data_IF_739911916095
#
_entry.id   IF_739911916095
#
_cell.length_a   1.000
_cell.length_b   1.000
_cell.length_c   1.000
_cell.angle_alpha   90.00
_cell.angle_beta   90.00
_cell.angle_gamma   90.00
#
_symmetry.space_group_name_H-M   'P 1'
#
loop_
_entity.id
_entity.type
_entity.pdbx_description
1 polymer ?
#
# COMPACT_ATOMS: atom_id res chain seq x y z
N UNK A 1 52.17 -72.02 27.31
CA UNK A 1 50.98 -72.38 27.48
C UNK A 1 50.40 -72.36 25.91
N UNK A 2 49.97 -72.39 25.17
CA UNK A 2 49.47 -72.33 24.18
C UNK A 2 47.57 -72.02 24.55
N UNK A 3 46.99 -71.30 23.63
CA UNK A 3 45.74 -71.75 23.18
C UNK A 3 44.87 -70.13 23.00
N UNK A 4 44.68 -69.97 21.37
CA UNK A 4 44.11 -70.40 20.56
C UNK A 4 43.31 -69.56 19.83
N UNK A 5 43.46 -68.79 18.56
CA UNK A 5 42.65 -67.69 17.34
C UNK A 5 41.36 -68.48 17.36
N UNK A 6 40.39 -68.21 17.80
CA UNK A 6 38.81 -68.11 16.98
C UNK A 6 38.86 -67.19 16.33
N UNK A 7 38.61 -67.10 15.32
CA UNK A 7 38.41 -65.43 13.97
C UNK A 7 36.61 -65.96 13.97
N UNK A 8 35.80 -64.94 14.63
CA UNK A 8 34.75 -64.51 14.01
C UNK A 8 34.76 -63.88 12.51
N UNK A 9 34.28 -64.71 11.54
CA UNK A 9 33.93 -63.89 10.10
C UNK A 9 32.46 -63.54 10.77
N UNK A 10 32.36 -61.79 10.70
CA UNK A 10 31.61 -60.91 10.47
C UNK A 10 30.71 -60.96 9.02
N UNK A 11 29.50 -61.03 8.96
CA UNK A 11 28.56 -61.07 7.96
C UNK A 11 28.73 -59.41 7.48
N UNK A 12 29.33 -59.03 6.77
CA UNK A 12 29.58 -57.54 5.83
C UNK A 12 28.10 -58.08 4.79
N UNK A 13 26.81 -57.45 4.81
CA UNK A 13 26.54 -57.56 3.54
C UNK A 13 24.83 -57.45 3.93
N UNK A 14 24.25 -56.24 3.04
CA UNK A 14 22.49 -56.34 2.97
C UNK A 14 21.93 -55.11 3.29
N UNK A 15 22.38 -54.05 4.06
CA UNK A 15 21.96 -53.04 4.99
C UNK A 15 22.23 -51.97 3.67
N UNK A 16 22.96 -51.62 2.39
CA UNK A 16 23.65 -50.87 1.97
C UNK A 16 22.50 -50.50 0.42
N UNK A 17 22.60 -51.85 0.00
CA UNK A 17 21.78 -52.18 -0.85
C UNK A 17 20.26 -51.86 -1.79
N UNK A 18 19.39 -51.74 -0.48
CA UNK A 18 17.99 -51.35 -0.23
C UNK A 18 17.68 -49.80 0.60
N UNK A 19 18.90 -49.32 0.71
CA UNK A 19 18.75 -47.72 1.15
C UNK A 19 18.63 -47.24 -0.45
N UNK A 20 19.54 -47.36 -1.38
CA UNK A 20 19.92 -46.61 -2.67
C UNK A 20 19.13 -46.44 -3.55
N UNK A 21 18.36 -48.07 -3.47
CA UNK A 21 17.08 -48.20 -4.65
C UNK A 21 16.02 -47.49 -4.30
N UNK A 22 15.76 -47.39 -2.80
CA UNK A 22 14.56 -46.52 -1.92
C UNK A 22 14.58 -45.48 -2.33
N UNK A 23 15.73 -44.37 -2.26
CA UNK A 23 15.99 -43.07 -2.63
C UNK A 23 15.98 -42.80 -4.06
N UNK A 24 16.43 -43.36 -4.95
CA UNK A 24 16.56 -43.26 -6.57
C UNK A 24 14.74 -43.73 -6.44
N UNK A 25 14.23 -44.43 -6.15
CA UNK A 25 12.83 -44.59 -6.53
C UNK A 25 11.99 -43.41 -6.05
N UNK A 26 12.34 -43.28 -4.48
CA UNK A 26 11.46 -41.86 -4.25
C UNK A 26 12.21 -40.30 -5.27
N UNK A 27 13.09 -40.21 -5.57
CA UNK A 27 13.64 -39.42 -6.24
C UNK A 27 12.80 -39.33 -7.71
N UNK A 28 12.48 -40.15 -8.73
CA UNK A 28 12.08 -40.67 -9.89
C UNK A 28 10.48 -40.40 -9.73
N UNK A 29 9.61 -40.85 -8.11
CA UNK A 29 8.26 -40.52 -8.36
C UNK A 29 7.95 -38.91 -7.97
N UNK A 30 8.90 -38.56 -7.32
CA UNK A 30 9.11 -36.69 -6.99
C UNK A 30 9.42 -36.10 -7.74
N UNK A 31 10.01 -36.25 -9.20
CA UNK A 31 10.30 -35.86 -9.85
C UNK A 31 9.08 -35.78 -11.56
N UNK A 32 8.27 -37.01 -11.07
CA UNK A 32 7.14 -37.32 -12.03
C UNK A 32 6.19 -36.19 -11.25
N UNK A 33 5.89 -36.46 -9.83
CA UNK A 33 4.47 -35.86 -9.26
C UNK A 33 5.22 -34.03 -9.21
N UNK A 34 6.27 -33.42 -9.24
CA UNK A 34 6.65 -32.68 -9.72
C UNK A 34 6.26 -31.73 -11.17
N UNK A 35 6.46 -32.55 -11.99
CA UNK A 35 5.97 -32.63 -13.25
C UNK A 35 4.33 -32.04 -13.15
N UNK A 36 3.25 -33.00 -12.29
CA UNK A 36 2.19 -32.19 -12.26
C UNK A 36 1.97 -31.03 -11.29
N UNK A 37 3.09 -30.85 -10.83
CA UNK A 37 2.88 -29.65 -9.85
C UNK A 37 3.03 -28.47 -10.96
N UNK A 38 4.46 -28.25 -11.60
CA UNK A 38 4.64 -27.95 -12.90
C UNK A 38 3.92 -27.20 -13.63
N UNK A 39 2.54 -28.55 -13.79
CA UNK A 39 1.35 -27.65 -15.18
C UNK A 39 -0.09 -27.28 -14.35
N UNK A 40 -0.19 -27.53 -13.15
CA UNK A 40 -1.05 -27.38 -12.01
C UNK A 40 -0.83 -26.06 -11.89
N UNK A 41 0.18 -25.39 -11.79
CA UNK A 41 1.15 -24.38 -11.58
C UNK A 41 0.95 -23.11 -12.67
N UNK A 42 0.88 -23.19 -13.50
CA UNK A 42 1.13 -22.18 -14.84
C UNK A 42 -1.15 -22.18 -14.45
N UNK A 43 -0.91 -20.82 -14.74
CA UNK A 43 -2.09 -19.85 -15.03
C UNK A 43 -2.58 -20.28 -16.40
N UNK A 44 -4.22 -20.91 -16.49
CA UNK A 44 -4.77 -20.79 -17.68
C UNK A 44 -4.98 -19.58 -18.64
N UNK A 45 -4.62 -19.79 -19.68
CA UNK A 45 -4.72 -19.19 -20.73
C UNK A 45 -6.36 -18.69 -20.56
N UNK A 46 -6.93 -17.07 -21.09
CA UNK A 46 -8.03 -17.04 -20.88
C UNK A 46 -8.80 -17.03 -21.89
N UNK A 47 -10.09 -16.85 -22.56
CA UNK A 47 -10.99 -17.15 -22.93
C UNK A 47 -11.04 -16.69 -24.19
N UNK A 48 -10.48 -16.61 -25.74
CA UNK A 48 -10.48 -15.41 -26.99
C UNK A 48 -11.44 -14.56 -26.53
N UNK A 49 -13.03 -15.02 -26.10
CA UNK A 49 -13.69 -13.82 -25.77
C UNK A 49 -13.78 -12.76 -25.08
N UNK A 50 -12.39 -13.22 -24.50
CA UNK A 50 -12.06 -11.73 -23.13
C UNK A 50 -11.12 -10.03 -23.86
N UNK A 51 -10.68 -11.12 -25.49
CA UNK A 51 -10.49 -9.98 -26.06
C UNK A 51 -10.76 -8.91 -26.86
N UNK A 52 -12.36 -9.47 -27.18
CA UNK A 52 -13.74 -8.14 -27.27
C UNK A 52 -14.30 -8.37 -26.37
N UNK A 53 -14.48 -9.00 -25.01
CA UNK A 53 -14.96 -8.52 -24.29
C UNK A 53 -14.43 -8.54 -22.91
N UNK A 54 -14.06 -7.79 -22.36
CA UNK A 54 -13.69 -7.68 -20.95
C UNK A 54 -14.23 -8.18 -20.05
N UNK A 55 -14.10 -9.37 -19.29
CA UNK A 55 -14.87 -10.34 -17.99
C UNK A 55 -14.96 -9.32 -16.72
N UNK A 56 -16.19 -9.67 -16.26
CA UNK A 56 -16.12 -8.59 -14.88
C UNK A 56 -15.16 -9.48 -13.89
N UNK A 57 -14.68 -9.14 -12.89
CA UNK A 57 -14.14 -9.43 -11.93
C UNK A 57 -14.95 -11.37 -11.36
N UNK A 58 -16.61 -10.98 -11.10
CA UNK A 58 -16.70 -12.29 -10.96
C UNK A 58 -16.35 -13.37 -12.10
N UNK A 59 -16.69 -13.19 -13.36
CA UNK A 59 -16.38 -13.97 -14.18
C UNK A 59 -14.89 -14.55 -14.25
N UNK A 60 -14.13 -13.58 -14.40
CA UNK A 60 -12.12 -13.66 -13.85
C UNK A 60 -11.93 -14.93 -12.24
N UNK A 61 -12.88 -14.16 -11.23
CA UNK A 61 -12.85 -14.94 -9.66
C UNK A 61 -13.44 -16.61 -10.57
N UNK A 62 -14.21 -17.30 -11.53
CA UNK A 62 -14.93 -18.14 -11.48
C UNK A 62 -13.63 -18.59 -12.76
N UNK A 63 -13.28 -18.43 -13.02
CA UNK A 63 -12.14 -18.82 -14.25
C UNK A 63 -10.96 -18.81 -13.48
N UNK A 64 -10.38 -18.41 -12.32
CA UNK A 64 -9.29 -18.49 -12.23
C UNK A 64 -9.19 -19.56 -10.96
N UNK A 65 -9.65 -19.05 -9.89
CA UNK A 65 -9.76 -19.36 -8.56
C UNK A 65 -9.86 -21.07 -8.89
N UNK A 66 -10.74 -21.74 -9.05
CA UNK A 66 -10.52 -23.01 -9.36
C UNK A 66 -9.01 -23.86 -9.53
N UNK A 67 -8.27 -22.93 -11.06
CA UNK A 67 -7.35 -23.57 -11.26
C UNK A 67 -5.87 -22.92 -10.13
N UNK A 68 -5.92 -22.35 -9.31
CA UNK A 68 -5.61 -21.34 -8.12
C UNK A 68 -5.69 -21.89 -6.89
N UNK A 69 -6.30 -22.75 -6.77
CA UNK A 69 -6.71 -23.35 -5.62
C UNK A 69 -6.16 -25.31 -6.15
N UNK A 70 -6.52 -25.81 -7.52
CA UNK A 70 -6.18 -27.22 -7.87
C UNK A 70 -4.03 -27.00 -7.71
N UNK A 71 -4.10 -25.73 -7.89
CA UNK A 71 -2.22 -25.65 -8.21
C UNK A 71 -1.87 -25.69 -6.71
N UNK A 72 -2.67 -25.19 -5.64
CA UNK A 72 -1.83 -24.61 -4.09
C UNK A 72 -2.07 -26.28 -3.74
N UNK A 73 -2.74 -27.16 -3.97
CA UNK A 73 -3.62 -28.33 -3.66
C UNK A 73 -1.94 -29.14 -4.12
N UNK A 74 -1.68 -29.19 -5.36
CA UNK A 74 -0.55 -30.01 -5.84
C UNK A 74 0.79 -30.26 -5.37
N UNK A 75 0.57 -28.72 -5.09
CA UNK A 75 1.96 -28.05 -4.60
C UNK A 75 2.28 -28.67 -3.29
N UNK A 76 0.92 -28.33 -2.07
CA UNK A 76 0.97 -29.39 -0.47
C UNK A 76 1.66 -30.58 -1.14
N UNK A 77 0.44 -31.43 -1.87
CA UNK A 77 0.95 -32.98 -1.92
C UNK A 77 2.11 -33.16 -2.32
N UNK A 78 2.76 -32.14 -2.49
CA UNK A 78 3.91 -32.95 -3.36
C UNK A 78 5.13 -32.41 -2.32
N UNK A 79 5.45 -31.33 -1.35
CA UNK A 79 6.67 -30.98 -0.51
C UNK A 79 5.52 -31.60 0.81
N UNK A 80 4.84 -32.41 1.24
CA UNK A 80 4.23 -33.09 1.63
C UNK A 80 4.81 -34.77 1.65
N UNK A 81 4.57 -35.32 0.61
CA UNK A 81 4.94 -36.66 0.13
C UNK A 81 6.94 -36.45 -0.48
N UNK A 82 6.72 -35.37 -0.73
CA UNK A 82 8.23 -35.43 -1.06
C UNK A 82 9.18 -33.94 -0.29
N UNK A 83 9.38 -33.82 0.98
CA UNK A 83 9.82 -32.94 1.68
C UNK A 83 11.15 -32.82 1.92
N UNK A 84 12.05 -34.08 0.96
CA UNK A 84 13.58 -34.22 1.20
C UNK A 84 13.83 -33.89 -0.56
N UNK A 85 13.18 -33.76 -0.80
CA UNK A 85 13.18 -33.74 -2.53
C UNK A 85 13.52 -32.16 -3.18
N UNK A 86 14.55 -32.12 -4.18
CA UNK A 86 15.02 -30.94 -4.67
C UNK A 86 13.80 -29.53 -5.09
N UNK A 87 12.91 -29.61 -5.26
CA UNK A 87 12.00 -28.72 -5.62
C UNK A 87 11.22 -28.76 -4.29
N UNK A 88 11.05 -29.30 -3.39
CA UNK A 88 10.14 -29.39 -2.06
C UNK A 88 9.99 -27.67 -1.87
N UNK A 89 11.33 -26.58 -1.54
CA UNK A 89 10.95 -25.63 -1.11
C UNK A 89 10.11 -24.65 -2.18
N UNK A 90 10.26 -24.98 -3.50
CA UNK A 90 10.08 -24.76 -4.64
C UNK A 90 8.19 -24.70 -4.88
N UNK A 91 7.65 -25.44 -4.40
CA UNK A 91 6.65 -25.75 -4.34
C UNK A 91 5.94 -25.47 -2.78
N UNK A 92 6.56 -25.03 -1.83
CA UNK A 92 5.69 -24.36 -0.77
C UNK A 92 5.55 -22.91 -1.13
N UNK A 93 7.05 -22.27 -1.76
CA UNK A 93 6.53 -20.83 -2.40
C UNK A 93 5.41 -20.76 -3.79
N UNK A 94 5.21 -22.14 -4.18
CA UNK A 94 3.86 -22.13 -5.34
C UNK A 94 2.84 -21.90 -4.44
N UNK A 95 2.45 -22.76 -3.78
CA UNK A 95 1.39 -22.86 -3.12
C UNK A 95 1.03 -21.17 -2.15
N UNK A 96 2.05 -21.17 -1.42
CA UNK A 96 1.89 -19.66 -1.26
C UNK A 96 1.46 -18.59 -1.79
N UNK A 97 1.96 -18.67 -2.73
CA UNK A 97 2.10 -17.13 -4.01
C UNK A 97 0.82 -17.61 -4.88
N UNK A 98 0.24 -19.12 -5.04
CA UNK A 98 -1.18 -19.18 -5.86
C UNK A 98 -2.84 -18.65 -4.64
N UNK A 99 -2.37 -18.68 -3.42
CA UNK A 99 -3.15 -18.85 -2.20
C UNK A 99 -3.61 -16.82 -2.14
N UNK A 100 -2.16 -16.50 -2.19
CA UNK A 100 -1.97 -15.39 -2.21
C UNK A 100 -2.48 -14.44 -3.32
N UNK A 101 -2.79 -15.06 -4.65
CA UNK A 101 -3.91 -14.47 -6.00
C UNK A 101 -4.71 -14.75 -5.11
N UNK A 102 -5.27 -15.65 -5.20
CA UNK A 102 -6.96 -16.14 -4.66
C UNK A 102 -7.67 -15.74 -3.94
N UNK A 103 -7.05 -15.13 -2.35
CA UNK A 103 -7.05 -14.18 -1.57
C UNK A 103 -7.37 -12.93 -2.09
N UNK A 104 -6.22 -12.78 -2.48
CA UNK A 104 -6.20 -11.14 -2.85
C UNK A 104 -6.74 -10.43 -3.98
N UNK A 105 -6.75 -10.92 -4.88
CA UNK A 105 -6.99 -10.44 -6.42
C UNK A 105 -8.73 -10.63 -7.22
N UNK A 106 -9.02 -12.20 -6.10
CA UNK A 106 -10.54 -12.62 -6.95
C UNK A 106 -11.13 -12.87 -4.83
N UNK A 107 -10.33 -12.39 -3.91
CA UNK A 107 -11.25 -12.02 -2.80
C UNK A 107 -12.02 -13.91 -2.33
N UNK A 108 -10.80 -14.99 -2.64
CA UNK A 108 -11.70 -15.98 -2.49
C UNK A 108 -11.18 -16.47 -0.56
N UNK A 109 -12.70 -16.95 -0.16
CA UNK A 109 -13.09 -17.15 1.29
C UNK A 109 -12.58 -18.36 1.99
N UNK A 110 -12.13 -19.34 0.81
CA UNK A 110 -11.50 -20.39 1.00
C UNK A 110 -9.87 -20.36 0.77
N UNK A 111 -9.00 -19.51 0.01
CA UNK A 111 -7.62 -19.46 0.18
C UNK A 111 -7.38 -18.60 1.68
N UNK A 112 -7.99 -17.70 2.23
CA UNK A 112 -7.56 -17.11 3.05
C UNK A 112 -7.19 -17.64 4.63
N UNK A 113 -7.86 -18.65 5.01
CA UNK A 113 -7.63 -19.46 5.87
C UNK A 113 -6.89 -20.25 6.09
N UNK A 114 -6.46 -20.62 4.74
CA UNK A 114 -5.74 -21.88 4.41
C UNK A 114 -3.90 -20.85 4.07
N UNK A 115 -3.68 -19.67 3.54
CA UNK A 115 -2.87 -19.19 3.65
C UNK A 115 -2.12 -18.53 4.74
N UNK A 116 -3.52 -17.74 5.97
CA UNK A 116 -3.05 -17.71 7.26
C UNK A 116 -2.43 -19.30 7.82
N UNK A 117 -2.70 -20.52 7.77
CA UNK A 117 -2.32 -21.60 8.45
C UNK A 117 -0.74 -21.66 7.53
N UNK A 118 -0.55 -21.65 6.39
CA UNK A 118 0.91 -21.58 5.99
C UNK A 118 1.38 -20.60 6.59
N UNK A 119 1.20 -19.05 6.49
CA UNK A 119 2.49 -17.77 7.14
C UNK A 119 2.22 -18.61 8.58
N UNK A 120 1.50 -19.23 9.21
CA UNK A 120 1.74 -19.23 10.42
C UNK A 120 3.11 -20.39 10.41
N UNK A 121 2.91 -21.09 9.74
CA UNK A 121 3.81 -22.53 9.57
C UNK A 121 4.95 -21.78 9.10
N UNK A 122 5.14 -20.95 8.20
CA UNK A 122 6.46 -20.69 8.02
C UNK A 122 7.07 -19.62 8.85
N UNK A 123 6.43 -18.96 9.33
CA UNK A 123 7.38 -18.01 10.60
C UNK A 123 7.84 -18.86 11.68
N UNK A 124 7.09 -19.78 11.89
CA UNK A 124 7.92 -20.67 12.67
C UNK A 124 9.01 -21.68 11.92
N UNK A 125 9.49 -21.44 10.86
CA UNK A 125 10.64 -22.38 10.20
C UNK A 125 11.96 -21.31 10.82
N UNK A 126 12.84 -22.21 11.63
CA UNK A 126 14.08 -21.56 11.93
C UNK A 126 14.91 -21.08 11.08
N UNK A 127 14.67 -22.03 9.38
CA UNK A 127 15.69 -22.02 8.19
C UNK A 127 15.39 -20.67 7.36
N UNK A 128 14.31 -19.83 8.07
CA UNK A 128 13.18 -18.64 7.67
C UNK A 128 14.68 -17.03 7.58
N UNK A 129 15.18 -16.92 6.38
CA UNK A 129 15.90 -15.75 6.61
C UNK A 129 15.18 -14.33 7.16
N UNK A 130 16.00 -13.54 7.71
CA UNK A 130 15.64 -12.41 8.19
C UNK A 130 14.94 -11.60 7.04
N UNK A 131 15.38 -11.44 6.12
CA UNK A 131 14.54 -10.71 4.54
C UNK A 131 13.46 -11.56 4.54
N UNK A 132 13.89 -13.05 4.43
CA UNK A 132 12.11 -13.89 3.61
C UNK A 132 10.97 -13.42 5.22
N UNK A 133 11.72 -13.74 6.25
CA UNK A 133 10.58 -13.38 7.27
C UNK A 133 9.56 -12.21 7.73
N UNK A 134 10.64 -10.91 7.35
CA UNK A 134 10.68 -9.18 7.18
C UNK A 134 9.26 -9.41 5.95
N UNK A 135 9.50 -9.90 4.40
CA UNK A 135 9.01 -10.13 3.38
C UNK A 135 7.16 -10.63 3.91
N UNK A 136 7.37 -12.18 4.08
CA UNK A 136 5.81 -13.07 4.71
C UNK A 136 5.40 -11.83 6.25
N UNK A 137 5.85 -10.85 6.81
CA UNK A 137 5.21 -10.34 7.82
C UNK A 137 4.33 -8.92 7.33
N UNK A 138 5.16 -8.86 6.27
CA UNK A 138 4.98 -7.22 5.30
C UNK A 138 3.43 -7.73 4.89
N UNK A 139 3.64 -9.28 4.14
CA UNK A 139 2.87 -9.66 2.69
C UNK A 139 1.49 -9.83 4.04
N UNK A 140 1.65 -10.35 5.16
CA UNK A 140 0.56 -10.54 6.11
C UNK A 140 -0.29 -9.16 6.56
N UNK A 141 0.06 -8.22 6.89
CA UNK A 141 0.30 -7.03 7.52
C UNK A 141 -0.88 -6.07 5.88
N UNK A 142 -0.34 -5.98 4.49
CA UNK A 142 -0.79 -5.91 3.63
C UNK A 142 -2.15 -6.56 3.02
N UNK A 143 -1.92 -7.84 3.48
CA UNK A 143 -3.29 -8.65 3.09
C UNK A 143 -4.26 -8.36 4.23
N UNK A 144 -4.15 -7.74 5.48
CA UNK A 144 -5.52 -7.45 6.30
C UNK A 144 -5.27 -5.96 6.36
N UNK A 145 -5.14 -5.55 5.31
CA UNK A 145 -5.09 -3.90 5.02
C UNK A 145 -6.41 -4.24 4.22
N UNK A 146 -6.34 -5.14 2.88
CA UNK A 146 -7.12 -5.02 2.02
C UNK A 146 -8.61 -5.59 2.20
N UNK A 147 -8.98 -5.56 3.65
CA UNK A 147 -10.85 -4.85 4.26
C UNK A 147 -11.13 -6.03 3.70
N UNK A 148 -10.66 -7.42 4.84
CA UNK A 148 -11.63 -8.56 5.13
C UNK A 148 -12.28 -7.91 6.39
N UNK A 149 -14.14 -8.19 6.77
CA UNK A 149 -14.55 -8.04 7.38
C UNK A 149 -13.70 -8.83 9.07
N UNK A 150 -13.70 -7.92 9.85
CA UNK A 150 -13.32 -8.54 11.69
C UNK A 150 -11.72 -8.84 11.41
N UNK A 151 -10.68 -8.16 10.98
CA UNK A 151 -9.32 -7.83 11.08
C UNK A 151 -8.68 -6.90 11.70
N UNK A 152 -8.87 -5.93 12.21
CA UNK A 152 -8.72 -4.88 12.97
C UNK A 152 -8.05 -5.41 13.86
N UNK A 153 -8.39 -6.30 14.90
CA UNK A 153 -7.15 -6.53 15.70
C UNK A 153 -6.23 -7.60 15.52
N UNK A 154 -6.41 -8.09 14.38
CA UNK A 154 -5.31 -9.25 13.84
C UNK A 154 -4.51 -8.51 13.16
N UNK A 155 -5.03 -7.03 12.25
CA UNK A 155 -3.98 -6.06 11.51
C UNK A 155 -2.91 -5.04 12.80
N UNK A 156 -4.01 -5.06 13.87
CA UNK A 156 -3.13 -4.38 14.83
C UNK A 156 -1.85 -5.44 15.19
N UNK A 157 -1.93 -6.33 16.12
CA UNK A 157 -1.49 -7.40 16.34
C UNK A 157 -0.35 -7.39 15.14
N UNK A 158 -0.94 -7.94 14.32
CA UNK A 158 0.19 -7.63 13.25
C UNK A 158 1.37 -7.01 13.16
N UNK A 159 1.08 -6.04 12.76
CA UNK A 159 1.24 -4.60 12.78
C UNK A 159 2.66 -4.21 14.11
N UNK A 160 2.16 -5.08 15.25
CA UNK A 160 3.29 -4.91 16.54
C UNK A 160 4.10 -5.71 16.36
N UNK A 161 3.95 -7.01 16.11
CA UNK A 161 4.93 -7.99 15.76
C UNK A 161 5.99 -7.54 14.43
N UNK A 162 5.52 -6.89 13.66
CA UNK A 162 6.34 -6.31 12.48
C UNK A 162 7.19 -5.63 13.13
N UNK A 163 6.91 -4.06 13.80
CA UNK A 163 7.64 -3.39 14.04
C UNK A 163 8.49 -3.98 15.57
N UNK A 164 8.52 -4.70 16.23
CA UNK A 164 8.99 -5.40 17.57
C UNK A 164 9.97 -5.96 16.85
N UNK A 165 10.12 -7.22 15.50
CA UNK A 165 10.99 -7.55 15.12
C UNK A 165 11.77 -7.35 14.33
N UNK A 166 11.72 -5.86 13.98
CA UNK A 166 12.03 -5.27 12.36
C UNK A 166 12.61 -3.52 12.70
N UNK A 167 12.20 -3.08 14.28
CA UNK A 167 12.59 -1.74 14.54
C UNK A 167 13.34 -0.93 14.02
N UNK A 168 14.31 -1.34 13.44
CA UNK A 168 15.08 -0.63 12.31
C UNK A 168 15.19 -0.56 10.39
N UNK A 169 14.01 -1.30 10.23
CA UNK A 169 13.92 -1.55 8.74
C UNK A 169 12.60 -0.67 8.51
N UNK A 170 13.03 0.47 7.79
CA UNK A 170 12.58 1.27 7.01
C UNK A 170 11.33 0.57 6.34
N UNK A 171 10.75 -0.19 5.58
CA UNK A 171 9.97 -0.74 4.83
C UNK A 171 8.98 -1.02 6.08
N UNK A 172 9.40 -0.99 7.13
CA UNK A 172 8.36 -1.81 7.95
C UNK A 172 7.54 -0.08 8.44
N UNK A 173 8.43 1.10 8.29
CA UNK A 173 7.45 2.15 8.63
C UNK A 173 6.66 3.00 7.56
N UNK A 174 7.26 2.46 6.28
CA UNK A 174 6.79 2.92 4.66
C UNK A 174 5.35 2.12 4.65
N UNK A 175 5.30 0.62 5.44
CA UNK A 175 3.65 0.28 5.48
C UNK A 175 3.13 0.64 6.12
N UNK A 176 3.67 1.19 7.64
CA UNK A 176 2.18 2.05 8.81
C UNK A 176 2.47 3.30 7.89
N UNK A 177 2.88 3.98 7.41
CA UNK A 177 2.60 5.23 6.41
C UNK A 177 1.41 4.60 5.53
N UNK A 178 1.40 3.87 4.81
CA UNK A 178 0.40 3.30 4.09
C UNK A 178 -1.01 2.80 4.76
N UNK A 179 -0.72 2.05 6.14
CA UNK A 179 -1.85 2.08 6.65
C UNK A 179 -2.61 3.23 7.44
N UNK A 180 -1.89 4.21 7.88
CA UNK A 180 -2.25 5.13 8.52
C UNK A 180 -3.03 6.55 7.30
N UNK A 181 -2.57 6.08 6.10
CA UNK A 181 -3.23 6.60 5.01
C UNK A 181 -4.42 6.39 4.48
N UNK A 182 -4.83 5.28 4.67
CA UNK A 182 -5.93 4.11 4.28
C UNK A 182 -6.81 4.12 5.86
N UNK A 183 -6.49 4.18 7.11
CA UNK A 183 -7.20 4.37 7.99
C UNK A 183 -8.07 5.69 8.62
N UNK A 184 -9.10 5.51 9.19
CA UNK A 184 -9.71 7.32 9.55
C UNK A 184 -9.42 7.47 10.98
N UNK A 185 -9.44 8.67 11.19
CA UNK A 185 -9.51 9.38 12.57
C UNK A 185 -9.02 8.58 13.67
N UNK A 186 -9.06 8.33 14.72
CA UNK A 186 -7.92 7.78 15.82
C UNK A 186 -6.78 6.69 16.01
N UNK A 187 -7.81 5.73 14.53
CA UNK A 187 -6.74 4.88 13.97
C UNK A 187 -5.24 5.24 13.14
N UNK A 188 -5.80 6.10 12.36
CA UNK A 188 -4.33 6.81 11.72
C UNK A 188 -4.03 7.69 12.58
N UNK A 189 -4.88 8.76 13.34
CA UNK A 189 -3.46 9.34 14.79
C UNK A 189 -2.54 8.49 15.34
N UNK A 190 -2.78 7.39 15.72
CA UNK A 190 -2.84 6.20 16.22
C UNK A 190 -1.51 6.09 15.67
N UNK A 191 -1.34 5.23 14.72
CA UNK A 191 -0.38 5.04 13.77
C UNK A 191 0.72 6.02 13.64
N UNK A 192 0.65 7.25 13.32
CA UNK A 192 1.26 7.91 13.27
C UNK A 192 2.04 8.57 14.27
N UNK A 193 1.42 8.69 15.71
CA UNK A 193 1.85 8.89 16.44
C UNK A 193 2.94 7.74 17.00
N UNK A 194 2.68 6.74 16.67
CA UNK A 194 3.69 5.51 17.20
C UNK A 194 4.85 5.62 16.25
N UNK A 195 4.41 5.93 14.75
CA UNK A 195 5.85 6.24 13.85
C UNK A 195 6.50 7.22 14.15
N UNK A 196 6.27 8.22 14.72
CA UNK A 196 6.58 9.26 15.07
C UNK A 196 8.01 8.66 16.62
N UNK A 197 7.20 7.98 17.28
CA UNK A 197 7.73 7.68 18.80
C UNK A 197 8.45 6.28 19.32
N UNK A 198 8.97 5.83 17.03
CA UNK A 198 9.65 4.90 16.96
C UNK A 198 11.31 5.43 16.76
N UNK A 199 12.10 4.76 16.26
CA UNK A 199 12.76 4.56 15.70
C UNK A 199 13.10 4.71 14.64
N UNK A 200 12.03 5.07 13.67
CA UNK A 200 12.33 5.08 12.65
C UNK A 200 13.00 6.61 11.78
N UNK A 201 13.21 5.92 10.60
CA UNK A 201 14.59 7.33 9.87
C UNK A 201 13.71 8.67 10.01
N UNK A 202 14.81 9.65 10.08
CA UNK A 202 14.09 11.02 10.13
C UNK A 202 13.23 11.64 9.02
N UNK A 203 13.54 10.85 7.61
CA UNK A 203 12.69 11.15 6.75
C UNK A 203 10.94 10.77 6.75
N UNK A 204 10.90 9.61 6.96
CA UNK A 204 9.71 9.14 7.41
C UNK A 204 9.31 9.57 8.74
N UNK A 205 9.68 10.14 9.92
CA UNK A 205 9.42 10.72 10.65
C UNK A 205 8.68 12.19 10.40
N UNK A 206 9.40 12.56 9.30
CA UNK A 206 9.35 14.21 8.78
C UNK A 206 7.88 14.16 8.03
N UNK A 207 7.93 13.35 7.20
CA UNK A 207 6.30 12.73 6.17
C UNK A 207 4.93 12.77 7.23
N UNK A 208 5.89 11.79 8.39
CA UNK A 208 4.56 11.54 9.69
C UNK A 208 4.21 12.61 10.14
N UNK A 209 5.01 13.50 10.40
CA UNK A 209 4.70 14.37 11.11
C UNK A 209 4.06 15.68 10.25
N UNK A 210 4.16 15.83 8.96
CA UNK A 210 2.62 16.63 7.69
C UNK A 210 1.78 15.82 8.09
N UNK A 211 1.58 14.40 7.90
CA UNK A 211 -0.28 13.32 8.09
C UNK A 211 -0.09 14.05 9.33
N UNK A 212 0.36 13.74 10.94
CA UNK A 212 0.22 14.43 12.02
C UNK A 212 -0.68 16.16 11.92
N UNK A 213 0.10 16.38 11.17
CA UNK A 213 -0.62 18.24 11.16
C UNK A 213 -1.55 18.16 10.16
N UNK A 214 -2.27 17.44 9.10
CA UNK A 214 -3.26 17.62 8.04
C UNK A 214 -4.08 16.55 9.16
N UNK A 215 -4.17 15.34 9.71
CA UNK A 215 -5.01 15.21 10.62
C UNK A 215 -5.81 15.71 11.85
N UNK A 216 -4.70 16.33 12.37
CA UNK A 216 -5.12 17.41 13.65
C UNK A 216 -5.73 19.36 13.36
N UNK A 217 -5.74 19.56 11.66
CA UNK A 217 -5.97 20.65 11.19
C UNK A 217 -7.40 20.89 11.45
N UNK A 218 -8.05 19.99 10.63
CA UNK A 218 -10.09 19.96 11.04
C UNK A 218 -10.11 20.88 12.41
N UNK A 219 -11.45 21.54 11.97
CA UNK A 219 -11.89 22.98 12.77
C UNK A 219 -10.68 23.80 13.45
N UNK A 220 -9.70 23.73 12.84
CA UNK A 220 -8.82 24.74 13.28
C UNK A 220 -7.92 25.73 12.47
N UNK A 221 -7.19 26.68 12.88
CA UNK A 221 -6.42 27.32 11.89
C UNK A 221 -5.64 27.35 11.15
N UNK A 222 -5.55 27.33 9.73
CA UNK A 222 -4.32 27.26 8.91
C UNK A 222 -3.51 27.92 8.66
N UNK A 223 -2.13 27.78 9.07
CA UNK A 223 -1.07 28.64 8.79
C UNK A 223 -0.55 28.55 7.35
N UNK A 224 -0.69 29.13 6.77
CA UNK A 224 -0.25 28.77 5.04
C UNK A 224 -0.12 30.58 5.14
N UNK A 225 1.62 30.93 5.03
CA UNK A 225 2.10 32.54 4.69
C UNK A 225 2.76 32.30 3.25
N UNK A 226 3.18 32.99 2.47
CA UNK A 226 4.02 33.17 1.01
C UNK A 226 3.99 34.49 0.70
N UNK A 227 5.10 34.62 -0.24
CA UNK A 227 4.75 35.55 -0.94
C UNK A 227 4.74 34.69 -2.58
N UNK A 228 3.63 35.15 -3.25
CA UNK A 228 3.03 34.44 -4.36
C UNK A 228 3.90 34.86 -5.70
N UNK A 229 3.55 33.88 -6.75
CA UNK A 229 4.29 34.25 -7.79
C UNK A 229 4.59 35.71 -8.79
N UNK A 230 3.54 36.05 -8.64
CA UNK A 230 2.99 37.80 -9.06
C UNK A 230 3.64 38.72 -7.64
N UNK A 231 4.22 38.00 -6.59
CA UNK A 231 4.78 39.23 -5.59
C UNK A 231 3.58 39.59 -4.22
N UNK A 232 2.54 39.46 -4.80
CA UNK A 232 1.58 39.51 -3.46
C UNK A 232 1.74 38.76 -2.34
N UNK A 233 1.66 39.40 -1.32
CA UNK A 233 1.94 38.59 0.01
C UNK A 233 0.26 38.22 0.53
N UNK A 234 0.57 36.62 0.91
CA UNK A 234 -0.17 36.00 0.95
C UNK A 234 -0.01 35.54 2.49
N UNK A 235 -1.57 35.69 3.08
CA UNK A 235 -1.60 34.93 4.96
C UNK A 235 -2.72 35.07 4.57
N UNK A 236 -3.50 33.44 4.88
CA UNK A 236 -4.53 32.95 5.25
C UNK A 236 -5.11 32.86 6.33
N UNK A 237 -4.37 33.40 7.52
CA UNK A 237 -5.10 33.76 8.61
C UNK A 237 -5.36 35.58 8.99
N UNK A 238 -4.89 35.90 7.90
CA UNK A 238 -5.49 37.65 7.51
C UNK A 238 -6.68 37.61 6.72
N UNK A 239 -7.06 36.05 5.99
CA UNK A 239 -7.91 36.69 5.38
C UNK A 239 -9.16 36.35 6.14
N UNK A 240 -9.01 36.23 7.52
CA UNK A 240 -10.68 36.38 8.28
C UNK A 240 -11.96 37.04 7.68
N UNK A 241 -13.06 36.61 7.60
CA UNK A 241 -14.02 37.18 7.29
C UNK A 241 -14.46 36.72 5.76
N UNK A 242 -13.35 35.89 5.07
CA UNK A 242 -13.47 35.64 4.00
C UNK A 242 -13.60 33.82 3.61
N UNK A 243 -14.45 33.14 3.03
CA UNK A 243 -14.16 31.83 2.51
C UNK A 243 -13.34 31.60 2.04
N UNK A 244 -12.00 30.63 2.12
CA UNK A 244 -11.02 30.11 1.19
C UNK A 244 -10.52 29.27 1.08
N UNK A 245 -10.51 28.71 -0.56
CA UNK A 245 -10.11 27.45 -0.98
C UNK A 245 -8.66 27.31 -0.72
N UNK A 246 -8.34 26.32 0.13
CA UNK A 246 -6.41 26.29 -0.32
C UNK A 246 -6.47 24.95 -1.35
N UNK A 247 -6.34 25.21 -2.93
CA UNK A 247 -5.69 24.79 -3.85
C UNK A 247 -4.52 23.96 -4.07
N UNK A 248 -4.29 22.71 -3.86
CA UNK A 248 -3.25 21.54 -3.82
C UNK A 248 -3.17 21.32 -5.51
N UNK A 249 -2.29 22.10 -6.50
CA UNK A 249 -2.66 21.45 -7.93
C UNK A 249 -1.56 21.51 -8.24
N UNK A 250 -0.96 21.30 -10.04
CA UNK A 250 -0.11 21.40 -10.71
C UNK A 250 -0.59 21.54 -12.36
N UNK A 251 0.56 22.41 -13.07
CA UNK A 251 0.04 22.25 -15.07
C UNK A 251 0.05 20.92 -15.32
N UNK A 252 0.66 19.70 -14.87
CA UNK A 252 0.80 18.21 -15.25
C UNK A 252 -0.30 17.72 -15.03
N UNK A 253 -0.83 18.05 -13.81
CA UNK A 253 -2.10 17.14 -13.09
C UNK A 253 -3.44 17.48 -14.10
N UNK A 254 -3.16 15.95 -14.63
CA UNK A 254 -4.52 16.31 -15.87
C UNK A 254 -5.94 15.76 -14.95
N UNK A 255 -6.38 15.73 -13.64
CA UNK A 255 -7.53 15.30 -12.87
C UNK A 255 -7.36 16.76 -12.36
N UNK A 256 -6.31 18.03 -11.92
CA UNK A 256 -6.63 19.26 -11.46
C UNK A 256 -6.77 19.99 -12.76
N UNK A 257 -5.95 20.18 -13.95
CA UNK A 257 -6.82 20.67 -14.89
C UNK A 257 -8.12 20.62 -15.64
N UNK A 258 -8.85 19.31 -15.32
CA UNK A 258 -9.95 19.29 -15.39
C UNK A 258 -10.98 20.03 -14.64
N UNK A 259 -10.80 19.71 -13.37
CA UNK A 259 -11.36 20.67 -12.05
C UNK A 259 -11.42 22.19 -12.18
N UNK A 260 -10.65 22.73 -13.15
CA UNK A 260 -10.31 24.12 -13.01
C UNK A 260 -11.09 24.87 -13.67
N UNK A 261 -12.38 24.82 -14.80
CA UNK A 261 -13.32 25.47 -14.96
C UNK A 261 -14.50 25.14 -13.74
N UNK A 262 -14.55 24.34 -12.82
CA UNK A 262 -15.51 24.39 -11.17
C UNK A 262 -15.14 25.25 -10.69
N UNK A 263 -13.63 25.38 -10.86
CA UNK A 263 -12.72 26.73 -9.64
C UNK A 263 -12.81 27.70 -9.81
N UNK A 264 -12.73 28.03 -11.31
CA UNK A 264 -13.06 29.39 -12.12
C UNK A 264 -14.50 29.99 -12.25
N UNK A 265 -15.49 28.90 -12.37
CA UNK A 265 -17.01 29.53 -12.03
C UNK A 265 -17.40 29.62 -10.68
N UNK A 266 -16.58 28.98 -9.45
CA UNK A 266 -17.27 29.10 -8.19
C UNK A 266 -16.68 30.78 -7.83
N UNK A 267 -15.20 30.53 -8.22
CA UNK A 267 -14.48 31.94 -7.98
C UNK A 267 -15.18 33.45 -9.30
N UNK A 268 -15.56 33.47 -10.05
CA UNK A 268 -16.35 34.31 -10.74
C UNK A 268 -17.12 34.90 -10.21
N UNK A 269 -18.07 33.64 -9.61
CA UNK A 269 -19.26 33.65 -8.75
C UNK A 269 -19.50 34.80 -8.01
N UNK A 270 -18.87 34.17 -6.48
CA UNK A 270 -18.52 34.54 -5.01
C UNK A 270 -17.69 35.28 -4.77
N UNK A 271 -16.47 35.67 -5.79
CA UNK A 271 -15.06 36.32 -5.13
C UNK A 271 -15.42 37.59 -4.36
N UNK A 272 -16.55 37.94 -5.23
CA UNK A 272 -17.14 39.70 -4.66
C UNK A 272 -18.46 39.12 -3.26
N UNK A 273 -18.30 38.04 -3.10
CA UNK A 273 -19.48 37.54 -1.79
C UNK A 273 -18.38 37.37 -0.66
N UNK A 274 -16.77 37.33 -0.76
CA UNK A 274 -16.13 37.06 0.19
C UNK A 274 -15.60 35.57 0.27
N UNK A 275 -16.07 35.07 -1.07
CA UNK A 275 -14.63 33.57 -1.61
C UNK A 275 -13.37 34.54 -2.05
N UNK A 276 -12.50 33.71 -1.44
CA UNK A 276 -11.17 33.76 -1.88
C UNK A 276 -10.15 32.39 -2.17
N UNK A 277 -9.37 32.53 -3.35
CA UNK A 277 -8.39 30.98 -3.62
C UNK A 277 -7.19 31.43 -3.27
N UNK A 278 -6.53 30.44 -2.60
CA UNK A 278 -4.95 30.50 -2.57
C UNK A 278 -4.44 29.43 -3.25
N UNK A 279 -3.79 28.92 -4.90
CA UNK A 279 -3.06 28.20 -5.10
C UNK A 279 -1.80 27.94 -4.31
N UNK A 280 -1.52 26.33 -4.25
CA UNK A 280 -0.28 25.73 -3.73
C UNK A 280 0.22 24.86 -5.48
N UNK A 281 0.96 25.36 -5.81
CA UNK A 281 1.52 24.61 -6.96
C UNK A 281 2.58 24.18 -6.89
N UNK A 282 2.20 22.47 -7.55
CA UNK A 282 3.65 21.22 -7.26
C UNK A 282 4.64 21.23 -8.86
N UNK A 283 4.52 22.37 -9.15
CA UNK A 283 5.25 22.62 -10.93
C UNK A 283 6.76 22.82 -10.35
N UNK A 284 7.50 22.20 -10.89
CA UNK A 284 9.08 22.14 -10.90
C UNK A 284 9.35 23.35 -11.88
N UNK A 285 8.79 23.83 -12.92
CA UNK A 285 8.87 24.85 -13.74
C UNK A 285 8.14 26.13 -13.58
N UNK A 286 9.06 27.59 -13.05
CA UNK A 286 8.22 28.76 -13.23
C UNK A 286 7.46 29.08 -14.59
N UNK A 287 8.21 28.92 -15.39
CA UNK A 287 7.87 29.37 -16.56
C UNK A 287 6.93 28.86 -17.12
N UNK A 288 6.80 27.55 -17.32
CA UNK A 288 5.36 26.50 -17.38
C UNK A 288 3.77 27.22 -16.37
N UNK A 289 4.58 26.91 -15.30
CA UNK A 289 3.12 27.52 -14.45
C UNK A 289 2.66 28.93 -14.55
N UNK A 290 3.47 29.89 -14.74
CA UNK A 290 3.45 31.24 -15.40
C UNK A 290 2.75 31.69 -16.49
N UNK A 291 3.00 30.91 -17.81
CA UNK A 291 2.52 30.39 -19.03
C UNK A 291 0.91 30.33 -18.73
N UNK A 292 0.56 28.61 -17.94
CA UNK A 292 -0.01 28.23 -17.79
C UNK A 292 -1.10 29.47 -17.04
N UNK A 293 -1.25 29.82 -16.07
CA UNK A 293 -1.64 31.12 -14.88
C UNK A 293 -2.61 31.64 -16.12
N UNK A 294 -1.43 32.57 -16.92
CA UNK A 294 -2.22 33.87 -17.98
C UNK A 294 -2.85 32.94 -18.88
N UNK A 295 -2.62 31.84 -19.34
CA UNK A 295 -3.26 31.59 -20.35
C UNK A 295 -4.92 30.87 -19.79
N UNK A 296 -4.78 30.37 -18.57
CA UNK A 296 -6.10 29.99 -18.47
C UNK A 296 -7.29 31.14 -17.54
N UNK A 297 -6.06 32.60 -17.52
CA UNK A 297 -7.03 33.66 -16.46
C UNK A 297 -7.05 33.30 -15.28
N UNK A 298 -6.02 32.67 -14.27
CA UNK A 298 -6.00 32.89 -13.04
C UNK A 298 -5.87 33.75 -12.17
N UNK A 299 -6.94 34.80 -12.02
CA UNK A 299 -6.71 35.65 -10.80
C UNK A 299 -6.03 35.55 -9.61
N UNK A 300 -6.22 34.48 -9.17
CA UNK A 300 -5.73 34.79 -7.65
C UNK A 300 -4.63 34.06 -6.94
N UNK A 301 -3.76 34.13 -6.50
CA UNK A 301 -2.57 34.32 -5.81
C UNK A 301 -1.61 32.90 -5.87
N UNK A 302 -0.89 32.41 -6.65
CA UNK A 302 -0.07 30.96 -6.86
C UNK A 302 1.28 30.86 -5.82
N UNK A 303 1.27 29.85 -5.11
CA UNK A 303 2.44 29.89 -4.41
C UNK A 303 2.90 28.74 -5.09
N UNK A 304 5.05 29.41 -5.50
CA UNK A 304 5.88 28.29 -6.36
C UNK A 304 6.62 28.44 -5.41
N UNK A 305 8.01 27.29 -5.32
CA UNK A 305 9.08 27.08 -4.75
C UNK A 305 10.11 26.15 -5.84
N UNK A 306 9.02 25.57 -6.70
CA UNK A 306 10.25 25.24 -7.68
C UNK A 306 10.28 23.70 -7.37
N UNK A 307 9.74 22.56 -5.94
CA UNK A 307 9.99 21.82 -5.34
C UNK A 307 9.21 20.46 -5.89
N UNK A 308 8.21 20.58 -6.61
CA UNK A 308 7.55 19.55 -6.78
C UNK A 308 7.06 18.84 -5.77
N UNK A 309 6.82 17.74 -5.68
CA UNK A 309 6.44 17.20 -3.99
C UNK A 309 6.85 17.55 -2.77
N UNK A 310 7.79 17.96 -3.13
CA UNK A 310 9.31 18.41 -1.99
C UNK A 310 8.67 19.84 -1.58
N UNK A 311 7.70 19.95 -2.01
CA UNK A 311 7.27 21.88 -1.96
C UNK A 311 7.08 21.98 -0.01
N UNK A 312 7.53 22.76 0.35
CA UNK A 312 6.96 23.44 1.42
C UNK A 312 5.50 23.29 2.17
N UNK A 313 4.76 23.43 1.53
CA UNK A 313 3.38 23.14 2.03
C UNK A 313 2.82 21.49 1.89
N UNK A 314 3.42 20.72 0.74
CA UNK A 314 2.99 19.94 0.66
C UNK A 314 3.81 19.07 1.60
N UNK A 315 5.04 18.76 2.14
CA UNK A 315 5.46 18.31 3.46
C UNK A 315 5.04 18.80 4.76
N UNK A 316 4.55 19.98 4.87
CA UNK A 316 3.92 20.87 6.11
C UNK A 316 2.98 20.16 7.12
N UNK A 317 1.76 19.51 5.30
CA UNK A 317 0.13 18.91 5.47
C UNK A 317 0.65 17.85 5.07
N UNK A 318 1.86 17.17 4.69
CA UNK A 318 1.84 15.91 4.03
C UNK A 318 0.59 15.52 2.90
N UNK A 319 0.89 16.23 2.07
CA UNK A 319 0.09 15.99 0.80
C UNK A 319 0.79 15.21 -0.05
N UNK A 320 0.05 14.29 -0.73
CA UNK A 320 0.72 13.08 -0.91
C UNK A 320 0.01 12.69 -2.29
N UNK A 321 -0.90 13.47 -2.52
CA UNK A 321 -2.17 13.32 -4.01
C UNK A 321 -2.62 14.55 -4.23
N UNK A 322 -2.65 14.85 -5.33
CA UNK A 322 -3.41 15.86 -6.35
C UNK A 322 -4.50 15.56 -7.07
N UNK A 323 -5.49 16.38 -7.47
CA UNK A 323 -5.57 17.87 -6.58
C UNK A 323 -6.18 17.41 -5.22
N UNK A 324 -5.75 18.21 -4.19
CA UNK A 324 -6.52 18.32 -2.88
C UNK A 324 -6.98 19.57 -2.90
N UNK A 325 -7.83 19.33 -2.16
CA UNK A 325 -8.82 21.07 -2.32
C UNK A 325 -9.09 20.96 -0.81
N UNK A 326 -9.01 22.57 0.38
CA UNK A 326 -9.13 22.72 1.31
C UNK A 326 -10.20 23.66 1.63
N UNK A 327 -11.10 23.61 2.18
CA UNK A 327 -12.19 24.81 2.53
C UNK A 327 -11.88 25.46 4.19
N UNK A 328 -11.55 27.19 3.93
CA UNK A 328 -11.56 27.59 5.78
C UNK A 328 -12.61 28.59 5.95
N UNK A 329 -12.81 28.47 6.86
CA UNK A 329 -14.24 29.46 7.12
C UNK A 329 -14.16 30.63 7.25
N UNK A 330 -15.06 31.94 7.48
CA UNK A 330 -14.65 33.29 7.86
C UNK A 330 -14.38 33.44 9.14
N UNK A 331 -13.65 32.15 9.73
CA UNK A 331 -13.07 32.30 11.62
C UNK A 331 -11.48 31.69 11.25
N UNK A 332 -11.20 31.51 9.56
CA UNK A 332 -10.13 30.88 9.94
C UNK A 332 -9.64 29.53 9.88
N UNK A 333 -10.72 29.03 10.22
CA UNK A 333 -10.86 27.28 10.47
C UNK A 333 -10.68 26.52 9.13
N UNK A 334 -10.31 25.36 9.09
CA UNK A 334 -10.44 24.24 8.54
C UNK A 334 -11.59 23.86 8.56
N UNK A 335 -12.66 23.54 7.55
CA UNK A 335 -13.69 23.14 7.37
C UNK A 335 -14.39 21.95 6.73
N UNK A 336 -13.69 21.93 5.84
CA UNK A 336 -13.72 20.62 4.33
C UNK A 336 -12.38 20.41 3.90
N UNK A 337 -12.33 19.13 3.64
CA UNK A 337 -10.77 18.70 3.12
C UNK A 337 -10.99 18.39 1.71
N UNK A 338 -12.65 17.88 1.44
CA UNK A 338 -12.53 17.00 -0.19
C UNK A 338 -13.97 18.49 -0.57
N UNK A 339 -13.98 19.39 -0.96
CA UNK A 339 -15.39 19.57 -1.55
C UNK A 339 -15.39 20.09 -3.19
N UNK A 340 -14.20 18.92 -3.89
CA UNK A 340 -14.27 18.60 -5.00
C UNK A 340 -15.47 17.90 -5.71
N UNK A 341 -16.15 18.13 -6.45
CA UNK A 341 -17.77 17.77 -7.05
C UNK A 341 -18.77 18.93 -6.55
N UNK A 342 -18.65 19.70 -5.37
CA UNK A 342 -19.48 20.47 -4.69
C UNK A 342 -18.94 21.96 -4.35
N UNK A 343 -18.52 22.11 -4.77
CA UNK A 343 -17.28 23.83 -4.28
C UNK A 343 -18.36 24.34 -4.09
N UNK A 344 -19.21 25.48 -4.64
CA UNK A 344 -19.90 26.02 -5.11
C UNK A 344 -20.91 26.26 -3.87
N UNK A 345 -21.36 25.28 -3.65
CA UNK A 345 -22.68 24.60 -2.87
C UNK A 345 -21.84 25.29 -1.09
N UNK A 346 -20.55 24.34 -1.00
CA UNK A 346 -19.93 24.43 0.46
C UNK A 346 -19.86 25.47 0.30
N UNK A 347 -19.03 26.08 -0.52
CA UNK A 347 -18.36 27.58 -0.29
C UNK A 347 -19.67 28.86 0.13
N UNK A 348 -20.47 28.46 -1.09
CA UNK A 348 -22.24 29.25 -0.51
C UNK A 348 -22.61 29.37 0.73
N UNK A 349 -22.74 27.46 1.41
CA UNK A 349 -23.15 27.85 2.92
C UNK A 349 -22.37 28.27 3.76
N UNK A 350 -20.77 28.27 3.62
CA UNK A 350 -19.56 28.69 4.58
C UNK A 350 -20.13 30.25 4.33
N UNK A 351 -20.22 30.84 3.19
CA UNK A 351 -20.29 32.08 3.24
C UNK A 351 -21.64 32.48 3.94
N UNK A 352 -22.99 32.02 4.08
CA UNK A 352 -23.83 32.17 5.15
C UNK A 352 -23.93 32.07 6.37
N UNK A 353 -22.71 31.42 7.05
CA UNK A 353 -21.84 30.99 8.33
C UNK A 353 -21.77 32.53 9.26
#
# INVERSE_FOLDING_TARGET
MVIGKLALIGSLGLHGVSAWSQDATNNAEGDKAWREVSRATQSPWPPAEWQQKPPTPEEQAKFYVPALENGAEKARDFYTRFPQHSKAEQARKAEYNLLTIAARRFNDTNAAPRLAVLEKERLNDPKLSEDERLQLRMGIVQRLMSGMPDTKEEFKKSVDELQKDFPKRQEVYQLMMMAASEAEGDEAQALIKRILDSPAPDEIKAKARGVQNRLGALGKPVAIQYTALDGRAVDVAALKGKVVLIDFWATWCGPCVAELPNVKAAYDKLHGQGFEIVSISFDESREALEKFVKERDMAWPQYFDGKGWQNKFGEQFGINSIPTMWLVDKKGNLRDMNPRGELEERVTRLLAE
#
